data_IF_042527935878
#
_entry.id   IF_042527935878
#
_cell.length_a   1.000
_cell.length_b   1.000
_cell.length_c   1.000
_cell.angle_alpha   90.00
_cell.angle_beta   90.00
_cell.angle_gamma   90.00
#
_symmetry.space_group_name_H-M   'P 1'
#
loop_
_entity.id
_entity.type
_entity.pdbx_description
1 polymer ?
#
# COMPACT_ATOMS: atom_id res chain seq x y z
N UNK A 1 36.76 18.39 16.08
CA UNK A 1 35.56 19.14 16.33
C UNK A 1 34.76 20.07 14.54
N UNK A 2 34.61 19.16 13.66
CA UNK A 2 34.04 19.79 12.10
C UNK A 2 32.48 19.72 11.93
N UNK A 3 32.08 18.87 12.79
CA UNK A 3 30.49 17.73 12.52
C UNK A 3 29.29 19.06 13.24
N UNK A 4 29.41 19.60 14.63
CA UNK A 4 28.45 19.96 15.08
C UNK A 4 27.35 21.05 14.76
N UNK A 5 27.48 21.74 13.98
CA UNK A 5 26.66 22.84 13.96
C UNK A 5 25.90 22.48 12.40
N UNK A 6 27.03 21.95 11.13
CA UNK A 6 25.91 21.58 10.22
C UNK A 6 25.08 20.33 10.40
N UNK A 7 25.57 19.17 11.35
CA UNK A 7 24.94 18.15 11.82
C UNK A 7 22.91 18.71 12.29
N UNK A 8 23.57 19.63 13.05
CA UNK A 8 22.51 19.88 13.92
C UNK A 8 21.38 21.14 13.12
N UNK A 9 22.28 22.00 11.89
CA UNK A 9 21.42 22.23 10.83
C UNK A 9 20.56 21.37 9.86
N UNK A 10 21.19 20.28 9.97
CA UNK A 10 20.77 19.34 8.99
C UNK A 10 19.72 18.07 9.38
N UNK A 11 19.56 18.28 10.79
CA UNK A 11 19.30 17.41 11.60
C UNK A 11 17.14 17.97 12.14
N UNK A 12 17.49 19.38 11.56
CA UNK A 12 16.63 20.59 11.85
C UNK A 12 15.95 20.34 10.66
N UNK A 13 16.31 20.43 9.34
CA UNK A 13 15.98 20.07 7.95
C UNK A 13 15.16 19.10 7.90
N UNK A 14 15.86 17.97 8.23
CA UNK A 14 14.89 16.25 8.28
C UNK A 14 13.93 16.61 9.18
N UNK A 15 14.16 17.14 10.32
CA UNK A 15 12.39 17.12 11.52
C UNK A 15 11.33 18.43 10.53
N UNK A 16 12.18 19.11 9.64
CA UNK A 16 11.14 19.96 9.30
C UNK A 16 10.69 19.21 8.10
N UNK A 17 11.14 18.25 7.21
CA UNK A 17 10.61 17.74 6.20
C UNK A 17 9.59 16.98 6.75
N UNK A 18 10.03 16.03 7.86
CA UNK A 18 9.09 15.12 8.29
C UNK A 18 7.63 15.79 8.94
N UNK A 19 7.85 16.89 9.37
CA UNK A 19 6.78 17.60 9.81
C UNK A 19 5.67 18.02 8.87
N UNK A 20 6.53 18.21 7.96
CA UNK A 20 5.40 18.78 6.33
C UNK A 20 4.78 17.85 6.20
N UNK A 21 5.63 16.53 5.64
CA UNK A 21 5.29 15.42 5.55
C UNK A 21 3.74 14.83 6.43
N UNK A 22 4.41 15.03 7.28
CA UNK A 22 2.83 14.38 8.55
C UNK A 22 1.82 15.76 8.31
N UNK A 23 2.07 16.71 8.25
CA UNK A 23 0.55 17.94 8.31
C UNK A 23 -0.05 17.56 6.69
N UNK A 24 0.77 17.59 5.55
CA UNK A 24 -0.01 17.08 4.38
C UNK A 24 -0.35 15.53 4.23
N UNK A 25 -0.18 14.99 4.97
CA UNK A 25 -0.46 13.47 5.26
C UNK A 25 -1.92 13.39 5.61
N UNK A 26 -1.87 14.08 6.96
CA UNK A 26 -3.24 14.37 7.72
C UNK A 26 -4.37 15.32 6.58
N UNK A 27 -3.64 16.08 6.12
CA UNK A 27 -4.57 17.17 5.37
C UNK A 27 -5.10 16.38 4.36
N UNK A 28 -4.44 15.46 3.45
CA UNK A 28 -5.44 14.72 2.23
C UNK A 28 -5.89 14.03 2.62
N UNK A 29 -5.69 13.16 4.03
CA UNK A 29 -6.84 12.30 4.60
C UNK A 29 -8.27 12.67 4.98
N UNK A 30 -7.84 13.88 5.72
CA UNK A 30 -9.08 14.64 5.91
C UNK A 30 -10.55 14.95 4.27
N UNK A 31 -9.46 15.04 3.03
CA UNK A 31 -10.51 15.66 2.58
C UNK A 31 -10.90 14.46 1.18
N UNK A 32 -9.86 13.39 1.16
CA UNK A 32 -9.93 12.17 0.27
C UNK A 32 -11.08 11.01 1.20
N UNK A 33 -10.95 10.99 2.26
CA UNK A 33 -11.64 10.38 3.08
C UNK A 33 -10.43 8.82 3.38
N UNK A 34 -10.16 8.24 4.63
CA UNK A 34 -9.71 6.83 4.21
C UNK A 34 -10.53 6.02 3.60
N UNK A 35 -9.93 4.89 2.24
CA UNK A 35 -10.68 4.03 2.09
C UNK A 35 -10.82 3.06 3.13
N UNK A 36 -12.18 2.58 3.15
CA UNK A 36 -12.16 1.37 4.15
C UNK A 36 -11.33 0.15 3.96
N UNK A 37 -10.63 -0.48 5.30
CA UNK A 37 -9.38 -1.27 5.64
C UNK A 37 -9.83 -2.69 4.98
N UNK A 38 -9.49 -3.11 4.08
CA UNK A 38 -10.59 -4.37 3.43
C UNK A 38 -8.75 -5.11 3.60
N UNK A 39 -8.96 -6.83 4.22
CA UNK A 39 -7.86 -7.50 4.28
C UNK A 39 -7.94 -7.78 2.47
N UNK A 40 -6.36 -7.94 2.18
CA UNK A 40 -6.10 -8.12 1.01
C UNK A 40 -4.62 -8.88 1.07
N UNK A 41 -4.66 -9.90 0.02
CA UNK A 41 -3.54 -11.07 -0.13
C UNK A 41 -2.53 -10.40 -1.28
N UNK A 42 -1.31 -9.91 -1.14
CA UNK A 42 -0.60 -9.36 -2.37
C UNK A 42 0.81 -10.46 -2.75
N UNK A 43 0.78 -10.67 -3.73
CA UNK A 43 1.99 -11.29 -4.26
C UNK A 43 3.08 -9.92 -5.56
N UNK A 44 4.12 -10.41 -5.68
CA UNK A 44 4.61 -10.10 -6.97
C UNK A 44 4.04 -10.40 -8.56
N UNK A 45 2.61 -11.34 -8.06
CA UNK A 45 2.07 -11.71 -9.64
C UNK A 45 0.80 -11.19 -9.63
N UNK A 46 0.23 -10.89 -8.67
CA UNK A 46 -1.00 -10.37 -8.45
C UNK A 46 -1.44 -9.99 -7.02
N UNK A 47 -2.91 -9.51 -6.88
CA UNK A 47 -3.43 -9.94 -5.70
C UNK A 47 -5.01 -10.32 -5.41
N UNK A 48 -5.73 -10.75 -4.06
CA UNK A 48 -6.69 -11.37 -4.26
C UNK A 48 -7.26 -10.45 -2.75
N UNK A 49 -8.58 -10.47 -2.88
CA UNK A 49 -9.13 -8.83 -2.68
C UNK A 49 -10.82 -9.89 -2.39
N UNK A 50 -11.81 -9.36 -1.14
CA UNK A 50 -12.92 -9.81 -1.46
C UNK A 50 -13.71 -8.30 -1.55
N UNK A 51 -14.32 -8.38 -2.69
CA UNK A 51 -15.07 -7.00 -3.37
C UNK A 51 -16.77 -7.35 -3.39
N UNK A 52 -17.80 -6.24 -3.32
CA UNK A 52 -18.81 -6.08 -3.08
C UNK A 52 -19.56 -6.68 -4.56
N UNK A 53 -19.01 -6.45 -5.14
CA UNK A 53 -19.41 -7.00 -6.86
C UNK A 53 -18.80 -7.57 -8.19
N UNK A 54 -19.41 -8.52 -8.34
CA UNK A 54 -18.99 -9.86 -9.31
C UNK A 54 -18.06 -8.79 -10.47
N UNK A 55 -17.16 -9.62 -10.62
CA UNK A 55 -16.36 -9.49 -11.86
C UNK A 55 -16.17 -10.92 -12.50
N UNK A 56 -16.31 -10.64 -14.04
CA UNK A 56 -15.79 -11.91 -14.77
C UNK A 56 -14.31 -11.92 -14.89
N UNK A 57 -14.20 -13.37 -15.41
CA UNK A 57 -12.97 -13.46 -15.67
C UNK A 57 -12.77 -12.92 -17.46
N UNK A 58 -11.28 -12.03 -17.14
CA UNK A 58 -11.01 -11.25 -18.63
C UNK A 58 -10.89 -10.13 -18.49
N UNK A 59 -11.89 -9.19 -17.21
CA UNK A 59 -12.53 -8.16 -16.73
C UNK A 59 -11.20 -7.50 -16.63
N UNK A 60 -10.73 -6.22 -17.00
CA UNK A 60 -9.92 -5.03 -16.80
C UNK A 60 -10.03 -4.04 -15.60
N UNK A 61 -9.21 -4.01 -14.68
CA UNK A 61 -9.25 -2.62 -14.15
C UNK A 61 -8.31 -1.90 -13.22
N UNK A 62 -8.58 -1.30 -12.78
CA UNK A 62 -7.79 -0.60 -11.60
C UNK A 62 -7.40 -1.31 -10.63
N UNK A 63 -6.25 -1.54 -9.71
CA UNK A 63 -6.80 -1.82 -8.38
C UNK A 63 -5.86 -0.49 -7.80
N UNK A 64 -6.46 0.19 -6.81
CA UNK A 64 -6.02 0.75 -6.07
C UNK A 64 -5.58 0.82 -4.65
N UNK A 65 -4.65 1.16 -4.01
CA UNK A 65 -3.94 0.75 -3.13
C UNK A 65 -3.30 1.93 -2.06
N UNK A 66 -3.60 2.01 -0.85
CA UNK A 66 -3.14 2.84 -0.16
C UNK A 66 -2.18 1.79 0.66
N UNK A 67 -0.79 2.07 0.36
CA UNK A 67 0.26 1.23 1.12
C UNK A 67 1.25 2.05 2.68
N UNK A 68 0.87 2.74 2.08
CA UNK A 68 1.65 4.35 3.68
C UNK A 68 0.46 4.62 4.69
N UNK A 69 -0.03 4.21 6.01
CA UNK A 69 -0.56 4.78 6.49
C UNK A 69 -0.27 6.23 7.30
N UNK A 70 0.62 6.78 6.92
CA UNK A 70 1.47 8.08 6.91
C UNK A 70 1.26 9.01 5.95
N UNK A 71 1.26 8.70 4.55
CA UNK A 71 1.28 9.16 3.28
C UNK A 71 0.35 8.52 2.42
N UNK A 72 -0.92 9.20 2.62
CA UNK A 72 -2.16 9.01 1.45
C UNK A 72 -1.87 8.75 -0.15
N UNK A 73 -0.92 8.31 -0.57
CA UNK A 73 -0.75 8.17 -1.87
C UNK A 73 -1.24 7.11 -2.63
N UNK A 74 -2.23 7.36 -3.40
CA UNK A 74 -2.72 6.04 -3.63
C UNK A 74 -1.64 5.27 -5.04
N UNK A 75 -1.17 3.84 -4.99
CA UNK A 75 -0.79 3.45 -5.89
C UNK A 75 -1.84 2.61 -6.81
N UNK A 76 -2.23 3.32 -8.16
CA UNK A 76 -2.67 2.37 -9.34
C UNK A 76 -2.22 1.26 -9.99
N UNK A 77 -2.61 0.27 -9.58
CA UNK A 77 -2.13 -0.55 -10.42
C UNK A 77 -3.24 -1.64 -11.76
N UNK A 78 -2.28 -1.43 -12.64
CA UNK A 78 -3.44 -2.12 -13.83
C UNK A 78 -3.63 -3.64 -13.60
N UNK A 79 -5.03 -3.90 -13.67
CA UNK A 79 -5.15 -5.80 -13.07
C UNK A 79 -5.97 -6.09 -14.10
N UNK A 80 -5.99 -7.30 -14.73
CA UNK A 80 -7.22 -8.18 -15.06
C UNK A 80 -7.45 -9.11 -14.33
N UNK A 81 -8.82 -9.32 -13.82
CA UNK A 81 -9.45 -10.69 -13.43
C UNK A 81 -9.35 -12.19 -13.75
N UNK A 82 -8.38 -12.94 -12.81
CA UNK A 82 -8.16 -14.28 -13.65
C UNK A 82 -9.17 -15.14 -13.13
N UNK A 83 -9.95 -14.76 -11.86
CA UNK A 83 -10.91 -15.88 -11.38
C UNK A 83 -11.55 -15.17 -10.96
N UNK A 84 -13.25 -15.20 -10.28
CA UNK A 84 -13.55 -14.65 -9.70
C UNK A 84 -14.74 -16.18 -8.59
N UNK A 85 -14.79 -16.13 -7.95
CA UNK A 85 -15.87 -16.75 -6.96
C UNK A 85 -16.60 -16.13 -5.65
N UNK A 86 -17.78 -16.55 -5.63
CA UNK A 86 -18.81 -15.92 -4.47
C UNK A 86 -18.40 -16.74 -3.55
N UNK A 87 -18.31 -15.64 -2.55
CA UNK A 87 -17.99 -15.66 -0.75
C UNK A 87 -19.26 -14.93 0.15
N UNK A 88 -20.00 -15.54 0.58
CA UNK A 88 -21.21 -14.83 0.99
C UNK A 88 -21.93 -13.66 0.25
N UNK A 89 -21.92 -12.43 0.70
CA UNK A 89 -22.87 -11.40 -0.07
C UNK A 89 -21.27 -11.06 -0.68
N UNK A 90 -20.08 -11.42 -0.73
CA UNK A 90 -19.46 -10.79 -1.42
C UNK A 90 -18.50 -11.55 -2.64
N UNK A 91 -17.95 -10.89 -3.60
CA UNK A 91 -17.27 -11.78 -4.46
C UNK A 91 -15.31 -11.94 -4.06
N UNK A 92 -14.97 -13.02 -4.05
CA UNK A 92 -13.69 -13.40 -4.09
C UNK A 92 -12.99 -13.37 -5.20
N UNK A 93 -11.78 -12.10 -5.81
CA UNK A 93 -11.50 -11.81 -6.87
C UNK A 93 -10.06 -12.25 -6.43
N UNK A 94 -9.25 -12.67 -8.53
CA UNK A 94 -7.96 -12.91 -7.77
C UNK A 94 -7.25 -12.35 -9.32
N UNK A 95 -6.67 -11.58 -8.74
CA UNK A 95 -6.17 -9.97 -10.14
C UNK A 95 -4.79 -10.62 -10.85
N UNK A 96 -4.41 -10.26 -11.61
CA UNK A 96 -3.12 -10.39 -12.12
C UNK A 96 -2.86 -8.87 -12.81
N UNK A 97 -1.35 -8.32 -12.38
CA UNK A 97 -1.02 -7.17 -12.95
C UNK A 97 -0.94 -7.26 -14.41
N UNK A 98 -1.13 -6.28 -15.20
CA UNK A 98 -1.27 -6.13 -16.14
C UNK A 98 0.11 -4.59 -16.87
N UNK A 99 0.96 -5.49 -18.19
CA UNK A 99 1.49 -3.92 -18.40
C UNK A 99 2.54 -4.10 -17.69
N UNK A 100 2.88 -4.37 -16.78
CA UNK A 100 4.28 -4.28 -15.92
C UNK A 100 5.16 -4.70 -16.71
N UNK A 101 6.52 -3.85 -16.63
CA UNK A 101 8.03 -3.92 -17.00
C UNK A 101 8.40 -4.97 -15.16
N UNK A 102 9.64 -5.90 -15.96
CA UNK A 102 10.45 -6.02 -15.15
C UNK A 102 10.88 -5.00 -13.87
N UNK A 103 11.60 -4.52 -14.17
CA UNK A 103 12.04 -3.20 -12.86
C UNK A 103 10.86 -2.59 -12.46
N UNK A 104 9.58 -2.67 -13.08
CA UNK A 104 8.56 -2.28 -11.60
C UNK A 104 7.75 -3.11 -10.79
N UNK A 105 7.86 -4.50 -11.53
CA UNK A 105 7.45 -5.78 -11.19
C UNK A 105 8.53 -5.38 -9.89
N UNK A 106 9.84 -5.68 -9.98
CA UNK A 106 10.91 -5.69 -9.34
C UNK A 106 10.90 -4.74 -7.91
N UNK A 107 10.52 -3.72 -8.13
CA UNK A 107 9.94 -2.46 -7.16
C UNK A 107 8.74 -2.69 -6.23
N UNK A 108 7.92 -3.55 -6.79
CA UNK A 108 6.86 -4.23 -6.12
C UNK A 108 6.93 -4.79 -5.23
N UNK A 109 7.67 -6.13 -5.91
CA UNK A 109 7.85 -7.09 -4.94
C UNK A 109 8.84 -6.76 -3.43
N UNK A 110 9.74 -5.67 -3.66
CA UNK A 110 10.51 -4.89 -2.56
C UNK A 110 9.65 -4.31 -1.39
N UNK A 111 8.53 -3.44 -2.06
CA UNK A 111 7.63 -2.65 -1.50
C UNK A 111 6.88 -4.06 -0.74
N UNK A 112 6.52 -4.83 -1.31
CA UNK A 112 6.14 -6.09 -0.36
C UNK A 112 6.35 -6.29 1.04
N UNK A 113 7.73 -6.91 0.20
CA UNK A 113 8.83 -7.54 1.20
C UNK A 113 8.76 -6.64 2.37
N UNK A 114 9.02 -5.25 2.19
CA UNK A 114 9.45 -4.25 3.57
C UNK A 114 7.67 -4.35 4.10
N UNK A 115 6.53 -4.15 3.19
CA UNK A 115 5.09 -4.02 3.80
C UNK A 115 4.94 -5.20 5.08
N UNK A 116 5.70 -6.65 4.55
CA UNK A 116 5.42 -7.87 5.52
C UNK A 116 6.41 -7.93 6.28
N UNK A 117 7.30 -7.74 6.52
CA UNK A 117 8.38 -7.46 7.34
C UNK A 117 8.23 -6.44 8.54
N UNK A 118 7.53 -5.12 8.21
CA UNK A 118 6.67 -4.13 9.11
C UNK A 118 5.45 -4.81 10.10
N UNK A 119 4.56 -5.52 9.12
CA UNK A 119 3.36 -6.69 9.86
C UNK A 119 4.17 -7.62 10.84
N UNK A 120 5.27 -8.19 10.25
CA UNK A 120 5.58 -9.26 11.90
C UNK A 120 6.39 -8.56 12.83
N UNK A 121 7.35 -7.06 12.51
CA UNK A 121 7.97 -6.47 13.48
C UNK A 121 6.23 -6.06 14.03
N UNK A 122 5.57 -5.52 13.83
CA UNK A 122 4.03 -5.86 14.79
C UNK A 122 3.55 -6.45 15.13
N UNK A 123 3.09 -7.17 14.67
CA UNK A 123 2.52 -8.66 15.01
C UNK A 123 3.69 -9.14 16.56
N UNK A 124 4.37 -8.90 16.54
CA UNK A 124 5.79 -9.28 17.40
C UNK A 124 5.77 -8.53 19.07
N UNK A 125 5.43 -6.99 18.53
CA UNK A 125 5.01 -5.91 19.49
C UNK A 125 3.92 -5.90 20.69
N UNK A 126 2.99 -6.69 19.76
CA UNK A 126 1.18 -6.47 20.43
C UNK A 126 0.95 -8.22 20.21
N UNK A 127 1.97 -9.12 21.26
CA UNK A 127 1.27 -10.06 21.35
C UNK A 127 -0.05 -10.05 22.31
N UNK A 128 -0.99 -10.39 21.85
CA UNK A 128 -2.77 -10.18 22.47
C UNK A 128 -3.50 -9.03 22.91
N UNK A 129 -4.51 -8.37 21.92
CA UNK A 129 -5.85 -8.30 22.42
C UNK A 129 -6.97 -9.32 21.92
#
# INVERSE_FOLDING_TARGET
DETGPHAAALARLDAKTTLIIDLLGQWLAERDGSPASQPLSWSRCGARLDHGEPAKPGDCGILSLQPAFWLPIRLELPVEVIASQPDHDRHRLWLRWLGMSDPVRNSLERLVFRLHRRAIARRQRNPSI
#
